data_IF_581178204580
#
_entry.id   IF_581178204580
#
_cell.length_a   1.000
_cell.length_b   1.000
_cell.length_c   1.000
_cell.angle_alpha   90.00
_cell.angle_beta   90.00
_cell.angle_gamma   90.00
#
_symmetry.space_group_name_H-M   'P 1'
#
loop_
_entity.id
_entity.type
_entity.pdbx_description
1 polymer ?
#
# COMPACT_ATOMS: atom_id res chain seq x y z
N UNK A 1 -47.77 -6.44 22.80
CA UNK A 1 -47.76 -6.18 21.02
C UNK A 1 -46.34 -6.48 20.77
N UNK A 2 -46.28 -7.41 20.69
CA UNK A 2 -44.38 -7.08 19.92
C UNK A 2 -44.58 -6.46 18.97
N UNK A 3 -44.07 -5.07 18.66
CA UNK A 3 -43.62 -4.32 17.73
C UNK A 3 -42.35 -5.06 16.89
N UNK A 4 -42.64 -5.48 15.70
CA UNK A 4 -42.44 -6.20 14.75
C UNK A 4 -41.38 -5.08 14.01
N UNK A 5 -40.14 -5.17 14.76
CA UNK A 5 -39.07 -4.08 14.22
C UNK A 5 -38.27 -4.66 12.77
N UNK A 6 -38.42 -3.47 11.33
CA UNK A 6 -38.42 -3.68 10.63
C UNK A 6 -38.01 -2.36 9.81
N UNK A 7 -36.85 -2.81 8.98
CA UNK A 7 -36.48 -1.82 8.11
C UNK A 7 -37.46 -0.94 7.49
N UNK A 8 -37.57 0.07 7.04
CA UNK A 8 -38.43 0.88 5.59
C UNK A 8 -38.53 0.39 4.63
N UNK A 9 -40.26 0.16 4.09
CA UNK A 9 -39.54 -0.83 2.84
C UNK A 9 -38.75 0.10 1.68
N UNK A 10 -38.85 0.97 1.94
CA UNK A 10 -37.42 1.60 0.53
C UNK A 10 -36.52 2.28 1.77
N UNK A 11 -35.12 2.43 1.47
CA UNK A 11 -33.86 3.19 1.73
C UNK A 11 -33.27 3.95 0.56
N UNK A 12 -33.13 5.02 0.59
CA UNK A 12 -32.88 5.97 -0.56
C UNK A 12 -31.27 6.33 -0.11
N UNK A 13 -30.04 6.01 -1.26
CA UNK A 13 -29.01 6.57 -1.04
C UNK A 13 -28.54 7.49 -2.45
N UNK A 14 -27.84 8.81 -2.09
CA UNK A 14 -26.93 9.46 -2.58
C UNK A 14 -25.86 9.75 -3.29
N UNK A 15 -25.27 9.71 -4.55
CA UNK A 15 -24.20 9.83 -4.63
C UNK A 15 -23.69 10.61 -5.98
N UNK A 16 -22.41 11.25 -5.47
CA UNK A 16 -22.21 12.66 -6.50
C UNK A 16 -20.69 12.00 -7.56
N UNK A 17 -20.95 11.51 -8.53
CA UNK A 17 -19.51 11.19 -9.71
C UNK A 17 -19.06 12.76 -10.38
N UNK A 18 -17.79 12.62 -11.13
CA UNK A 18 -17.91 13.25 -12.06
C UNK A 18 -18.37 12.23 -13.27
N UNK A 19 -18.29 13.34 -14.55
CA UNK A 19 -18.42 12.85 -15.48
C UNK A 19 -16.91 11.82 -15.76
N UNK A 20 -16.26 11.85 -15.53
CA UNK A 20 -15.07 10.70 -16.13
C UNK A 20 -14.96 9.53 -15.20
N UNK A 21 -16.11 9.37 -13.92
CA UNK A 21 -16.47 8.17 -12.85
C UNK A 21 -17.76 7.41 -13.46
N UNK A 22 -17.56 6.78 -14.54
CA UNK A 22 -18.20 5.68 -15.21
C UNK A 22 -18.05 4.70 -14.39
N UNK A 23 -16.49 3.78 -14.05
CA UNK A 23 -16.42 2.62 -13.55
C UNK A 23 -17.08 2.78 -11.97
N UNK A 24 -16.77 3.73 -11.43
CA UNK A 24 -17.41 3.65 -10.01
C UNK A 24 -18.93 4.45 -9.90
N UNK A 25 -19.75 4.94 -10.80
CA UNK A 25 -20.54 4.71 -10.59
C UNK A 25 -21.62 3.83 -11.07
N UNK A 26 -21.15 3.01 -12.05
CA UNK A 26 -21.35 1.72 -12.30
C UNK A 26 -21.24 0.59 -11.47
N UNK A 27 -20.32 0.60 -10.73
CA UNK A 27 -20.00 -0.12 -9.57
C UNK A 27 -21.24 -0.35 -8.05
N UNK A 28 -21.05 1.44 -7.98
CA UNK A 28 -22.67 1.58 -7.10
C UNK A 28 -23.68 0.29 -7.73
N UNK A 29 -23.93 0.92 -8.36
CA UNK A 29 -25.72 0.23 -9.19
C UNK A 29 -25.58 -1.40 -9.03
N UNK A 30 -24.72 -1.76 -9.37
CA UNK A 30 -23.96 -3.11 -9.40
C UNK A 30 -24.52 -3.64 -8.07
N UNK A 31 -23.37 -2.81 -6.81
CA UNK A 31 -23.59 -3.17 -5.13
C UNK A 31 -25.11 -3.16 -4.76
N UNK A 32 -25.77 -2.34 -5.20
CA UNK A 32 -27.43 -1.83 -4.94
C UNK A 32 -27.92 -3.21 -5.46
N UNK A 33 -28.05 -3.52 -6.79
CA UNK A 33 -28.47 -4.39 -7.45
C UNK A 33 -28.49 -6.13 -7.12
N UNK A 34 -27.28 -5.87 -6.41
CA UNK A 34 -26.62 -7.20 -5.90
C UNK A 34 -27.40 -7.13 -4.71
N UNK A 35 -27.15 -6.44 -3.67
CA UNK A 35 -28.32 -6.02 -2.18
C UNK A 35 -29.66 -6.32 -2.21
N UNK A 36 -30.04 -5.95 -3.49
CA UNK A 36 -31.48 -6.41 -3.57
C UNK A 36 -31.88 -7.75 -3.58
N UNK A 37 -31.08 -8.07 -4.80
CA UNK A 37 -31.70 -10.02 -4.91
C UNK A 37 -30.99 -10.42 -3.81
N UNK A 38 -30.45 -9.94 -2.71
CA UNK A 38 -29.78 -11.26 -1.59
C UNK A 38 -30.85 -11.07 -0.56
N UNK A 39 -32.30 -11.97 -0.56
CA UNK A 39 -32.93 -11.74 0.51
C UNK A 39 -32.93 -11.93 2.06
N UNK A 40 -31.63 -12.43 2.03
CA UNK A 40 -31.07 -12.60 3.57
C UNK A 40 -30.61 -11.44 4.52
N UNK A 41 -30.42 -10.02 3.17
CA UNK A 41 -29.42 -8.60 3.85
C UNK A 41 -30.93 -7.29 4.61
N UNK A 42 -31.82 -7.57 3.18
CA UNK A 42 -32.46 -6.51 3.84
C UNK A 42 -33.60 -6.68 3.29
N UNK A 43 -34.85 -8.06 2.65
CA UNK A 43 -35.84 -8.39 2.48
C UNK A 43 -36.55 -8.08 3.97
N UNK A 44 -38.00 -6.95 3.60
CA UNK A 44 -38.25 -7.26 2.59
C UNK A 44 -37.99 -5.25 2.17
N UNK A 45 -37.06 -4.75 2.95
CA UNK A 45 -36.71 -3.54 2.20
C UNK A 45 -35.81 -3.38 0.75
N UNK A 46 -35.91 -2.52 -0.17
CA UNK A 46 -35.34 -2.11 -1.81
C UNK A 46 -34.70 -0.95 -1.09
N UNK A 47 -33.32 -1.06 -1.36
CA UNK A 47 -32.16 0.24 -2.01
C UNK A 47 -32.66 1.00 -2.82
N UNK A 48 -32.51 2.32 -3.04
CA UNK A 48 -32.45 2.55 -4.21
C UNK A 48 -31.74 3.89 -4.29
N UNK A 49 -30.74 3.91 -5.07
CA UNK A 49 -29.75 4.94 -5.64
C UNK A 49 -30.20 5.77 -6.45
N UNK A 50 -29.50 6.96 -6.14
CA UNK A 50 -29.81 8.24 -7.25
C UNK A 50 -28.09 8.99 -7.26
N UNK A 51 -28.04 9.07 -8.44
CA UNK A 51 -26.82 9.47 -8.78
C UNK A 51 -26.79 10.68 -9.65
N UNK A 52 -25.85 12.11 -9.48
CA UNK A 52 -26.01 13.33 -9.96
C UNK A 52 -24.52 13.10 -10.38
N UNK A 53 -24.28 13.88 -11.71
CA UNK A 53 -23.47 14.28 -12.18
C UNK A 53 -22.55 15.70 -11.60
N UNK A 54 -21.44 15.64 -10.81
CA UNK A 54 -20.74 17.31 -10.86
C UNK A 54 -19.73 17.15 -11.85
N UNK A 55 -19.03 18.63 -11.72
CA UNK A 55 -18.23 19.36 -12.00
C UNK A 55 -16.97 18.79 -11.45
N UNK A 56 -15.70 18.82 -11.85
CA UNK A 56 -14.72 19.12 -10.85
C UNK A 56 -14.25 20.62 -10.04
N UNK A 57 -14.13 20.89 -8.91
CA UNK A 57 -14.17 21.99 -8.67
C UNK A 57 -15.51 23.11 -8.31
N UNK A 58 -16.61 22.65 -8.91
CA UNK A 58 -17.80 23.17 -8.73
C UNK A 58 -18.46 23.03 -7.22
N UNK A 59 -18.10 23.46 -6.10
CA UNK A 59 -18.86 23.49 -4.58
C UNK A 59 -20.41 23.82 -4.72
N UNK A 60 -20.76 24.12 -5.64
CA UNK A 60 -22.26 25.46 -5.50
C UNK A 60 -23.11 23.90 -6.07
N UNK A 61 -22.43 23.28 -6.96
CA UNK A 61 -23.53 22.34 -7.90
C UNK A 61 -23.31 21.27 -7.16
N UNK A 62 -22.10 20.73 -6.53
CA UNK A 62 -21.94 19.72 -5.27
C UNK A 62 -23.05 19.98 -4.06
N UNK A 63 -23.77 21.00 -3.53
CA UNK A 63 -23.84 21.24 -2.63
C UNK A 63 -25.64 21.13 -2.82
N UNK A 64 -25.93 22.11 -3.69
CA UNK A 64 -27.07 21.95 -4.97
C UNK A 64 -27.50 20.85 -4.78
N UNK A 65 -26.73 19.73 -5.57
CA UNK A 65 -27.24 18.37 -5.71
C UNK A 65 -27.34 17.68 -4.31
N UNK A 66 -26.56 17.34 -3.29
CA UNK A 66 -26.96 17.18 -2.30
C UNK A 66 -27.99 17.28 -1.49
N UNK A 67 -28.03 18.70 -1.37
CA UNK A 67 -29.31 19.11 -0.52
C UNK A 67 -30.67 18.55 -1.75
N UNK A 68 -30.54 18.38 -2.78
CA UNK A 68 -32.03 18.11 -3.30
C UNK A 68 -31.70 16.45 -3.32
N UNK A 69 -30.93 15.35 -2.63
CA UNK A 69 -30.71 14.21 -3.07
C UNK A 69 -31.35 13.92 -1.20
N UNK A 70 -30.85 14.75 -0.29
CA UNK A 70 -31.39 14.70 0.79
C UNK A 70 -33.05 15.23 1.35
N UNK A 71 -32.90 16.10 0.25
CA UNK A 71 -34.77 16.45 0.04
C UNK A 71 -35.55 15.56 -0.01
N UNK A 72 -35.05 14.87 -1.15
CA UNK A 72 -35.49 13.19 -1.50
C UNK A 72 -35.68 12.25 -0.59
N UNK A 73 -35.17 12.27 0.58
CA UNK A 73 -35.20 11.67 1.34
C UNK A 73 -33.51 10.37 1.60
N UNK A 74 -32.16 10.81 0.92
CA UNK A 74 -31.20 9.99 0.79
C UNK A 74 -30.78 9.99 2.50
N UNK A 75 -30.24 8.58 2.34
CA UNK A 75 -29.94 8.40 3.96
C UNK A 75 -28.53 8.26 4.18
N UNK A 76 -27.81 8.11 3.31
CA UNK A 76 -26.40 8.58 3.16
C UNK A 76 -26.10 9.01 1.87
N UNK A 77 -25.12 10.25 1.74
CA UNK A 77 -24.54 10.37 -0.08
C UNK A 77 -23.00 9.62 0.15
N UNK A 78 -22.98 9.27 -0.81
CA UNK A 78 -21.52 8.76 -1.06
C UNK A 78 -21.06 9.49 -2.16
N UNK A 79 -19.53 9.80 -2.37
CA UNK A 79 -18.62 10.72 -2.71
C UNK A 79 -19.07 12.21 -2.50
N UNK A 80 -18.55 13.37 -3.31
CA UNK A 80 -17.57 12.94 -4.65
C UNK A 80 -16.10 12.26 -4.42
N UNK A 81 -15.49 12.15 -5.39
CA UNK A 81 -14.28 11.72 -5.37
C UNK A 81 -13.21 12.76 -5.43
N UNK A 82 -13.42 14.46 -5.23
CA UNK A 82 -13.20 15.35 -5.72
C UNK A 82 -12.71 15.92 -3.76
N UNK A 83 -11.56 16.56 -3.53
CA UNK A 83 -11.21 16.74 -1.82
C UNK A 83 -11.92 17.99 -1.50
N UNK A 84 -12.17 19.53 -3.06
CA UNK A 84 -12.84 20.80 -2.83
C UNK A 84 -14.14 20.11 -2.72
N UNK A 85 -14.83 19.47 -3.71
CA UNK A 85 -16.60 19.21 -3.38
C UNK A 85 -16.69 18.20 -2.36
N UNK A 86 -15.99 17.36 -1.71
CA UNK A 86 -16.12 16.58 -0.49
C UNK A 86 -16.25 17.22 0.39
N UNK A 87 -15.36 18.28 0.72
CA UNK A 87 -15.38 19.07 1.70
C UNK A 87 -16.95 19.64 2.33
N UNK A 88 -17.39 20.44 1.04
CA UNK A 88 -18.83 20.69 0.93
C UNK A 88 -19.41 19.58 1.39
N UNK A 89 -19.86 19.15 0.99
CA UNK A 89 -20.94 17.87 1.28
C UNK A 89 -20.50 17.21 2.58
N UNK A 90 -19.61 16.56 3.22
CA UNK A 90 -18.99 17.35 4.43
C UNK A 90 -19.90 17.99 5.57
N UNK A 91 -19.40 19.31 5.06
CA UNK A 91 -20.14 20.11 5.89
C UNK A 91 -21.67 20.20 5.83
N UNK A 92 -22.48 19.72 4.81
CA UNK A 92 -23.33 19.92 5.13
C UNK A 92 -23.93 18.12 5.55
N UNK A 93 -23.28 17.37 5.11
CA UNK A 93 -23.70 16.02 6.06
C UNK A 93 -23.25 16.33 7.78
N UNK A 94 -22.47 16.83 8.16
CA UNK A 94 -22.23 16.96 9.35
C UNK A 94 -23.29 18.11 10.01
N UNK A 95 -23.88 18.96 9.56
CA UNK A 95 -24.80 19.90 10.11
C UNK A 95 -25.97 19.41 10.07
N UNK A 96 -26.25 18.54 9.18
CA UNK A 96 -27.89 17.43 9.19
C UNK A 96 -27.69 16.21 9.58
N UNK A 97 -26.87 15.94 10.00
CA UNK A 97 -26.21 14.31 10.83
C UNK A 97 -26.58 12.92 9.88
N UNK A 98 -26.51 13.65 8.50
CA UNK A 98 -26.21 12.41 7.26
C UNK A 98 -25.02 11.91 7.06
N UNK A 99 -25.01 10.41 7.34
CA UNK A 99 -23.57 9.46 6.97
C UNK A 99 -23.23 10.24 5.27
N UNK A 100 -22.03 10.57 5.76
CA UNK A 100 -21.08 10.96 4.12
C UNK A 100 -20.27 10.02 4.03
N UNK A 101 -20.15 9.02 2.74
CA UNK A 101 -19.17 8.06 2.46
C UNK A 101 -18.05 8.48 1.96
N UNK A 102 -17.00 8.31 2.12
CA UNK A 102 -15.87 8.70 1.56
C UNK A 102 -15.06 7.49 0.95
N UNK A 103 -14.31 7.84 -0.46
CA UNK A 103 -13.10 6.86 -0.65
C UNK A 103 -11.74 7.37 -1.32
N UNK A 104 -11.91 9.16 -0.64
CA UNK A 104 -10.53 9.61 -1.03
C UNK A 104 -9.30 9.16 -0.57
N UNK A 105 -8.28 9.05 -1.30
CA UNK A 105 -6.93 9.87 -0.36
C UNK A 105 -6.67 11.06 -0.02
N UNK A 106 -7.30 11.13 1.30
CA UNK A 106 -6.98 12.08 2.19
C UNK A 106 -6.27 12.55 3.40
N UNK A 107 -5.09 13.19 2.54
CA UNK A 107 -4.21 13.47 3.36
C UNK A 107 -4.40 14.25 4.97
N UNK A 108 -5.72 15.14 4.87
CA UNK A 108 -5.91 15.85 6.30
C UNK A 108 -6.41 15.51 7.46
N UNK A 109 -6.53 14.94 8.31
CA UNK A 109 -6.87 14.88 10.01
C UNK A 109 -8.31 15.45 9.48
N UNK A 110 -8.98 15.38 9.43
CA UNK A 110 -10.31 16.13 9.24
C UNK A 110 -11.31 15.37 10.78
N UNK A 111 -11.82 16.33 11.28
CA UNK A 111 -12.46 16.07 12.62
C UNK A 111 -13.89 15.41 11.67
N UNK A 112 -14.19 14.36 11.47
CA UNK A 112 -15.05 13.52 10.66
C UNK A 112 -16.25 13.35 11.72
N UNK A 113 -17.32 13.66 11.84
CA UNK A 113 -18.25 13.86 12.86
C UNK A 113 -19.71 12.96 12.08
N UNK A 114 -19.59 12.96 10.88
CA UNK A 114 -20.53 12.25 9.83
C UNK A 114 -19.96 11.86 8.57
N UNK A 115 -18.86 11.78 8.42
CA UNK A 115 -17.87 11.09 7.07
C UNK A 115 -17.06 9.95 8.18
N UNK A 116 -17.60 8.98 7.11
CA UNK A 116 -16.27 7.37 7.38
C UNK A 116 -15.27 7.88 5.57
N UNK A 117 -14.33 7.62 6.10
CA UNK A 117 -13.50 7.14 4.64
C UNK A 117 -12.77 5.53 4.72
N UNK A 118 -13.44 5.15 3.77
CA UNK A 118 -13.20 3.97 3.21
C UNK A 118 -11.61 3.92 2.81
N UNK A 119 -11.14 4.67 2.24
CA UNK A 119 -9.79 4.74 1.92
C UNK A 119 -8.56 4.60 2.98
N UNK A 120 -8.00 3.76 3.48
CA UNK A 120 -6.55 3.90 4.14
C UNK A 120 -6.04 5.31 4.53
N UNK A 121 -6.17 5.53 5.54
CA UNK A 121 -5.10 6.99 6.05
C UNK A 121 -3.80 6.58 5.65
N UNK A 122 -3.85 7.57 4.95
CA UNK A 122 -2.40 7.85 4.28
C UNK A 122 -1.03 8.07 5.31
N UNK A 123 -1.21 8.84 6.43
CA UNK A 123 -0.50 8.14 7.42
C UNK A 123 -0.04 6.88 8.05
N UNK A 124 -0.96 5.93 7.51
CA UNK A 124 -0.86 4.21 8.07
C UNK A 124 -0.19 3.75 7.19
N UNK A 125 -0.77 4.04 5.36
CA UNK A 125 -0.15 3.47 4.61
C UNK A 125 1.68 3.87 4.38
N UNK A 126 1.81 5.20 4.86
CA UNK A 126 3.05 5.21 5.13
C UNK A 126 3.70 4.37 5.73
N UNK A 127 3.37 3.73 6.89
CA UNK A 127 4.30 2.86 7.99
C UNK A 127 4.72 1.15 6.72
N UNK A 128 3.66 0.70 5.84
CA UNK A 128 3.87 0.02 5.15
C UNK A 128 4.96 0.30 4.10
N UNK A 129 5.32 1.28 3.63
CA UNK A 129 5.84 1.98 2.94
C UNK A 129 7.55 2.39 3.26
N UNK A 130 7.38 2.78 4.64
CA UNK A 130 9.04 3.02 5.36
C UNK A 130 9.48 1.18 5.55
N UNK A 131 8.93 0.30 6.24
CA UNK A 131 8.77 -1.38 6.57
C UNK A 131 9.38 -1.59 5.17
N UNK A 132 8.83 -1.78 4.33
CA UNK A 132 9.36 -2.46 2.66
C UNK A 132 11.19 -1.35 2.81
N UNK A 133 11.04 -0.36 2.21
CA UNK A 133 12.58 0.38 2.26
C UNK A 133 13.14 0.11 3.62
N UNK A 134 12.75 -0.37 4.59
CA UNK A 134 13.48 -0.68 5.81
C UNK A 134 13.83 -2.41 5.28
N UNK A 135 12.40 -3.22 5.08
CA UNK A 135 13.36 -4.76 4.67
C UNK A 135 14.16 -4.77 3.32
N UNK A 136 14.16 -3.96 2.41
CA UNK A 136 15.02 -3.73 1.08
C UNK A 136 15.97 -3.35 1.68
N UNK A 137 16.40 -2.20 3.05
CA UNK A 137 17.71 -2.18 3.13
C UNK A 137 18.34 -0.76 2.92
N UNK A 138 17.52 0.07 2.40
CA UNK A 138 17.34 1.58 1.56
C UNK A 138 17.82 2.61 2.75
N UNK A 139 19.09 3.05 2.39
CA UNK A 139 19.83 3.67 3.77
C UNK A 139 19.28 5.01 2.95
N UNK A 140 20.12 5.38 1.29
CA UNK A 140 19.22 6.71 0.62
C UNK A 140 18.59 6.24 -0.15
N UNK A 141 17.64 7.45 -1.07
CA UNK A 141 16.81 7.34 -1.80
C UNK A 141 16.02 8.38 -2.45
N UNK A 142 15.38 8.83 -3.37
CA UNK A 142 15.03 10.10 -3.95
C UNK A 142 13.23 9.95 -3.72
N UNK A 143 12.62 10.78 -3.49
CA UNK A 143 11.41 11.23 -3.73
C UNK A 143 10.85 11.97 -5.19
N UNK A 144 9.96 10.86 -5.92
CA UNK A 144 9.27 12.21 -6.98
C UNK A 144 8.14 12.16 -6.84
N UNK A 145 7.62 13.51 -6.50
CA UNK A 145 6.42 13.89 -6.58
C UNK A 145 5.23 14.62 -7.48
N UNK A 146 4.34 14.24 -7.32
CA UNK A 146 2.93 15.71 -8.26
C UNK A 146 2.96 16.72 -7.28
N UNK A 147 2.38 17.00 -6.20
CA UNK A 147 2.01 17.67 -5.56
C UNK A 147 2.44 17.84 -4.05
N UNK A 148 3.23 18.96 -3.70
CA UNK A 148 3.93 19.12 -2.49
C UNK A 148 3.08 18.71 -1.18
N UNK A 149 1.52 18.98 -1.09
CA UNK A 149 1.07 18.04 -0.02
C UNK A 149 1.09 16.37 -0.05
N UNK A 150 1.44 15.88 -0.92
CA UNK A 150 1.55 14.38 -1.03
C UNK A 150 3.12 14.22 -0.17
N UNK A 151 3.74 15.07 -0.53
CA UNK A 151 5.07 14.57 -0.03
C UNK A 151 5.52 14.56 1.68
N UNK A 152 4.07 15.34 2.15
CA UNK A 152 4.49 15.64 3.33
C UNK A 152 4.54 14.41 4.73
N UNK A 153 3.61 13.82 3.97
CA UNK A 153 3.52 12.35 5.23
C UNK A 153 4.63 11.48 5.18
N UNK A 154 5.09 11.07 4.45
CA UNK A 154 5.94 10.17 3.69
C UNK A 154 7.37 10.83 4.41
N UNK A 155 7.81 12.28 3.79
CA UNK A 155 9.00 12.20 4.16
C UNK A 155 8.90 13.00 5.62
N UNK A 156 7.95 12.82 6.31
CA UNK A 156 8.40 13.10 7.77
C UNK A 156 9.06 12.37 8.54
N UNK A 157 8.57 11.04 8.29
CA UNK A 157 9.10 9.75 8.91
C UNK A 157 10.15 9.37 8.35
N UNK A 158 10.96 10.16 7.21
CA UNK A 158 11.94 9.88 6.61
C UNK A 158 13.18 10.65 6.02
N UNK A 159 13.26 11.44 7.12
CA UNK A 159 13.83 13.32 7.25
C UNK A 159 15.34 12.84 6.76
N UNK A 160 15.72 11.92 7.31
CA UNK A 160 17.50 11.60 8.02
C UNK A 160 17.67 10.48 6.35
N UNK A 161 16.97 9.86 5.64
CA UNK A 161 17.25 8.53 4.44
C UNK A 161 16.64 9.03 3.38
N UNK A 162 16.51 10.29 2.93
CA UNK A 162 15.85 11.40 2.29
C UNK A 162 16.85 12.46 1.40
N UNK A 163 17.23 11.30 0.20
CA UNK A 163 18.37 12.55 -0.30
C UNK A 163 17.98 13.52 -1.20
N UNK A 164 16.84 13.55 -1.87
CA UNK A 164 16.26 14.38 -2.79
C UNK A 164 14.75 14.23 -2.71
N UNK A 165 14.29 15.39 -2.93
CA UNK A 165 12.87 15.44 -2.91
C UNK A 165 12.51 16.05 -4.80
N UNK A 166 11.71 16.09 -5.37
CA UNK A 166 11.58 16.48 -7.12
C UNK A 166 10.56 16.72 -7.54
N UNK A 167 9.74 17.82 -7.87
CA UNK A 167 8.43 18.17 -7.68
C UNK A 167 8.37 18.06 -9.47
N UNK A 168 7.14 18.31 -9.87
CA UNK A 168 6.86 18.88 -11.46
C UNK A 168 7.10 20.31 -11.18
N UNK A 169 8.82 20.41 -11.26
CA UNK A 169 8.95 21.86 -12.00
C UNK A 169 9.32 21.72 -13.44
N UNK A 170 8.22 22.69 -14.26
CA UNK A 170 8.77 22.85 -15.69
C UNK A 170 8.37 21.40 -16.06
N UNK A 171 6.97 20.65 -16.30
CA UNK A 171 6.36 19.68 -17.04
C UNK A 171 7.48 18.39 -17.63
N UNK A 172 8.48 18.75 -16.59
CA UNK A 172 9.80 17.66 -17.24
C UNK A 172 10.34 17.19 -15.62
N UNK A 173 10.49 16.15 -15.65
CA UNK A 173 11.09 15.14 -14.30
C UNK A 173 12.53 15.05 -14.65
N UNK A 174 13.06 16.10 -15.52
CA UNK A 174 14.43 16.15 -15.83
C UNK A 174 15.48 16.18 -14.70
N UNK A 175 14.92 15.91 -13.12
CA UNK A 175 15.74 16.35 -12.54
C UNK A 175 16.27 14.62 -11.63
N UNK A 176 15.44 13.98 -12.46
CA UNK A 176 16.30 12.46 -12.15
C UNK A 176 17.35 12.11 -12.98
N UNK A 177 17.75 12.86 -12.77
CA UNK A 177 19.76 12.64 -12.93
C UNK A 177 20.94 12.55 -12.28
N UNK A 178 20.09 12.41 -10.96
CA UNK A 178 20.87 11.97 -9.70
C UNK A 178 21.82 10.76 -9.75
N UNK A 179 22.69 10.23 -9.21
CA UNK A 179 23.33 9.28 -8.47
C UNK A 179 22.83 7.95 -8.14
N UNK A 180 21.37 8.24 -7.40
CA UNK A 180 20.51 7.71 -6.45
C UNK A 180 19.89 6.78 -7.38
N UNK A 181 19.79 5.09 -7.02
CA UNK A 181 19.24 4.33 -7.64
C UNK A 181 17.90 3.58 -6.89
N UNK A 182 17.65 3.88 -6.10
CA UNK A 182 16.43 4.30 -5.23
C UNK A 182 15.30 4.75 -5.59
N UNK A 183 14.43 5.10 -6.04
CA UNK A 183 13.38 6.12 -6.28
C UNK A 183 11.83 5.47 -5.66
N UNK A 184 11.36 6.45 -4.79
CA UNK A 184 9.75 6.43 -4.53
C UNK A 184 9.08 7.46 -5.13
N UNK A 185 7.85 6.89 -5.72
CA UNK A 185 7.28 8.08 -6.61
C UNK A 185 5.80 7.83 -6.20
N UNK A 186 5.31 9.04 -5.87
CA UNK A 186 4.25 9.33 -4.97
C UNK A 186 3.11 10.25 -6.30
N UNK A 187 2.66 9.87 -7.63
CA UNK A 187 2.35 10.64 -8.26
C UNK A 187 0.80 9.33 -8.84
N UNK A 188 0.54 10.61 -9.26
CA UNK A 188 -1.92 9.94 -9.11
C UNK A 188 -1.71 9.36 -10.12
N UNK A 189 -2.55 8.37 -10.42
CA UNK A 189 -2.81 6.78 -11.29
C UNK A 189 -2.65 7.66 -12.58
N UNK A 190 -3.19 8.68 -12.91
CA UNK A 190 -2.92 8.93 -14.45
C UNK A 190 -1.99 9.66 -15.22
N UNK A 191 -0.95 9.88 -13.80
CA UNK A 191 0.35 10.50 -15.14
C UNK A 191 1.53 9.66 -14.52
N UNK A 192 1.23 8.24 -14.35
CA UNK A 192 2.38 7.43 -13.62
C UNK A 192 2.62 6.86 -14.95
N UNK A 193 1.56 6.38 -16.04
CA UNK A 193 2.48 6.13 -17.59
C UNK A 193 3.42 7.00 -18.02
N UNK A 194 3.21 8.28 -17.94
CA UNK A 194 3.77 9.55 -18.54
C UNK A 194 5.00 9.68 -17.54
N UNK A 195 4.99 9.11 -16.44
CA UNK A 195 6.14 9.39 -15.56
C UNK A 195 7.47 8.16 -15.39
N UNK A 196 6.80 6.87 -16.17
CA UNK A 196 7.52 5.73 -15.97
C UNK A 196 8.17 6.22 -17.51
N UNK A 197 7.32 6.58 -18.73
CA UNK A 197 7.68 6.87 -20.17
C UNK A 197 8.43 8.01 -20.07
N UNK A 198 9.09 9.30 -19.22
CA UNK A 198 9.97 9.72 -19.08
C UNK A 198 11.29 9.44 -18.36
N UNK A 199 10.77 8.30 -17.04
CA UNK A 199 12.04 7.72 -16.63
C UNK A 199 13.03 6.83 -17.36
N UNK A 200 11.73 5.80 -18.49
CA UNK A 200 12.73 5.22 -19.95
C UNK A 200 13.44 6.01 -20.75
N UNK A 201 13.25 7.21 -21.32
CA UNK A 201 13.69 7.95 -21.71
C UNK A 201 14.90 8.59 -21.77
N UNK A 202 15.12 9.09 -20.39
CA UNK A 202 16.24 9.25 -19.70
C UNK A 202 17.08 8.29 -18.80
N UNK A 203 16.53 7.23 -19.59
CA UNK A 203 17.72 5.98 -19.18
C UNK A 203 17.83 5.52 -18.08
N UNK A 204 17.09 5.44 -17.00
CA UNK A 204 16.84 5.25 -15.28
C UNK A 204 16.20 3.98 -15.71
N UNK A 205 15.30 3.21 -16.46
CA UNK A 205 14.51 2.37 -16.44
C UNK A 205 15.57 1.10 -16.66
N UNK A 206 16.48 0.91 -15.53
CA UNK A 206 17.22 -0.05 -15.87
C UNK A 206 17.42 -1.08 -14.97
N UNK A 207 18.21 -2.19 -15.10
CA UNK A 207 18.52 -3.34 -13.73
C UNK A 207 19.30 -2.60 -12.50
N UNK A 208 20.15 -1.38 -12.57
CA UNK A 208 20.26 -0.67 -11.70
C UNK A 208 19.55 -0.27 -10.84
N UNK A 209 18.64 0.54 -11.07
CA UNK A 209 17.38 1.29 -10.37
C UNK A 209 16.55 0.26 -9.93
N UNK A 210 15.79 0.96 -8.54
CA UNK A 210 14.97 0.06 -7.98
C UNK A 210 13.73 1.62 -7.46
N UNK A 211 12.68 1.03 -7.77
CA UNK A 211 11.12 2.19 -7.94
C UNK A 211 10.10 1.12 -6.70
N UNK A 212 9.97 2.36 -6.07
CA UNK A 212 8.73 1.96 -5.49
C UNK A 212 7.37 3.12 -5.98
N UNK A 213 6.06 2.68 -6.38
CA UNK A 213 5.57 2.97 -6.65
C UNK A 213 4.78 3.03 -5.52
N UNK A 214 3.97 4.53 -4.94
CA UNK A 214 2.91 4.78 -4.01
C UNK A 214 1.28 4.31 -4.20
N UNK A 215 1.30 4.70 -5.50
CA UNK A 215 -0.19 4.24 -6.06
C UNK A 215 -0.39 3.04 -6.09
N UNK A 216 -1.58 2.89 -5.14
CA UNK A 216 -2.86 1.40 -4.62
C UNK A 216 -2.90 1.33 -6.51
N UNK A 217 -2.73 1.52 -7.39
CA UNK A 217 -3.56 1.27 -8.79
C UNK A 217 -2.48 1.11 -9.86
N UNK A 218 -1.19 0.54 -9.35
CA UNK A 218 -0.44 0.85 -10.54
C UNK A 218 -0.81 -0.82 -11.69
N UNK A 219 -1.56 -1.33 -11.34
CA UNK A 219 -2.04 -2.85 -11.82
C UNK A 219 -2.75 -2.18 -12.97
N UNK A 220 -3.82 -1.06 -12.95
CA UNK A 220 -4.71 -0.52 -13.69
C UNK A 220 -4.07 0.27 -15.27
N UNK A 221 -2.78 0.06 -14.92
CA UNK A 221 -1.89 1.02 -16.01
C UNK A 221 -1.47 -0.22 -17.17
N UNK A 222 -1.16 0.35 -18.35
CA UNK A 222 -0.48 -1.03 -19.11
C UNK A 222 1.14 -0.80 -19.10
N UNK A 223 1.67 -1.66 -18.58
CA UNK A 223 3.22 -1.93 -18.07
C UNK A 223 3.82 -2.59 -19.41
N UNK A 224 3.21 -2.33 -20.74
CA UNK A 224 4.38 -3.53 -21.67
C UNK A 224 5.88 -3.16 -21.80
N UNK A 225 5.33 -1.50 -21.95
CA UNK A 225 6.69 -1.18 -22.49
C UNK A 225 7.92 -0.92 -21.35
N UNK A 226 7.35 -1.21 -20.09
CA UNK A 226 8.24 -1.26 -18.95
C UNK A 226 8.86 -2.65 -18.49
N UNK A 227 8.31 -3.57 -18.88
CA UNK A 227 8.39 -5.08 -18.58
C UNK A 227 9.26 -5.38 -18.64
N UNK A 228 10.17 -4.83 -20.00
CA UNK A 228 11.69 -5.37 -20.79
C UNK A 228 12.85 -4.80 -19.99
N UNK A 229 12.74 -3.84 -18.97
CA UNK A 229 13.49 -3.08 -18.87
C UNK A 229 14.60 -3.34 -17.26
N UNK A 230 13.97 -4.37 -16.85
CA UNK A 230 15.02 -5.41 -16.15
C UNK A 230 15.27 -4.48 -14.44
N UNK A 231 14.09 -3.44 -14.46
CA UNK A 231 14.17 -2.39 -13.15
C UNK A 231 13.34 -2.96 -12.35
N UNK A 232 13.86 -2.64 -11.39
CA UNK A 232 12.96 -3.81 -9.92
C UNK A 232 11.74 -2.88 -9.77
N UNK A 233 10.60 -2.70 -10.51
CA UNK A 233 9.07 -1.73 -10.54
C UNK A 233 8.58 -2.74 -8.88
N UNK A 234 8.62 -1.95 -7.99
CA UNK A 234 7.44 -2.50 -6.73
C UNK A 234 6.25 -1.64 -6.53
N UNK A 235 5.40 -2.50 -6.11
CA UNK A 235 4.15 -1.48 -5.81
C UNK A 235 3.29 -2.10 -4.80
N UNK A 236 2.31 -1.51 -3.86
CA UNK A 236 1.18 -2.08 -3.17
C UNK A 236 -0.02 -2.23 -3.57
N UNK A 237 -0.65 -3.31 -3.82
CA UNK A 237 -2.58 -3.11 -3.96
C UNK A 237 -3.13 -3.20 -2.67
N UNK A 238 -4.15 -2.96 -2.98
CA UNK A 238 -5.63 -3.03 -1.42
C UNK A 238 -6.42 -4.34 -2.62
N UNK A 239 -6.16 -4.75 -3.66
CA UNK A 239 -7.30 -5.48 -4.10
C UNK A 239 -6.82 -6.82 -3.85
N UNK A 240 -7.73 -7.99 -3.76
CA UNK A 240 -7.20 -9.11 -3.50
C UNK A 240 -7.64 -9.84 -5.12
N UNK A 241 -6.45 -9.72 -5.78
CA UNK A 241 -6.99 -11.10 -7.53
C UNK A 241 -7.74 -11.70 -7.45
N UNK A 242 -7.73 -12.74 -6.55
CA UNK A 242 -8.35 -13.93 -6.27
C UNK A 242 -9.30 -13.75 -5.30
N UNK A 243 -10.36 -13.01 -5.17
CA UNK A 243 -11.30 -12.40 -3.94
C UNK A 243 -12.85 -12.79 -5.08
N UNK A 244 -13.43 -13.97 -4.71
CA UNK A 244 -14.63 -14.52 -5.24
C UNK A 244 -15.14 -13.31 -4.95
N UNK A 245 -15.54 -12.25 -4.70
CA UNK A 245 -16.34 -10.72 -4.90
C UNK A 245 -15.72 -9.74 -5.99
N UNK A 246 -14.59 -10.17 -5.87
CA UNK A 246 -14.37 -9.51 -7.18
C UNK A 246 -14.24 -9.73 -8.45
N UNK A 247 -14.28 -11.33 -8.66
CA UNK A 247 -14.23 -12.57 -9.89
C UNK A 247 -15.72 -12.44 -10.26
N UNK A 248 -16.80 -12.21 -8.91
CA UNK A 248 -18.05 -11.69 -8.75
C UNK A 248 -18.79 -10.68 -9.94
N UNK A 249 -17.68 -9.35 -9.41
CA UNK A 249 -18.10 -8.68 -9.92
C UNK A 249 -17.96 -7.73 -11.23
N UNK A 250 -16.71 -8.61 -11.76
CA UNK A 250 -16.46 -8.87 -12.89
C UNK A 250 -17.29 -9.63 -14.26
N UNK A 251 -17.24 -10.54 -13.71
CA UNK A 251 -18.46 -11.46 -14.47
C UNK A 251 -20.00 -10.76 -14.49
N UNK A 252 -20.00 -10.27 -13.77
CA UNK A 252 -21.74 -9.26 -14.00
C UNK A 252 -21.71 -8.37 -14.36
N UNK A 253 -20.08 -7.45 -14.75
CA UNK A 253 -20.14 -5.91 -15.46
C UNK A 253 -20.50 -6.02 -16.48
N UNK A 254 -20.51 -6.60 -17.72
CA UNK A 254 -20.92 -6.86 -18.88
C UNK A 254 -22.73 -6.50 -19.35
N UNK A 255 -23.37 -7.63 -17.88
CA UNK A 255 -24.10 -7.55 -18.19
C UNK A 255 -25.30 -6.31 -17.63
N UNK A 256 -24.52 -6.02 -16.53
CA UNK A 256 -25.25 -5.10 -15.82
C UNK A 256 -24.74 -3.51 -16.26
N UNK A 257 -23.95 -3.31 -17.20
CA UNK A 257 -23.55 -2.11 -17.63
C UNK A 257 -24.39 -1.78 -19.31
N UNK A 258 -24.77 -2.69 -20.40
CA UNK A 258 -25.83 -3.17 -21.19
C UNK A 258 -27.12 -2.50 -20.67
N UNK A 259 -27.72 -3.82 -18.89
CA UNK A 259 -28.89 -3.06 -18.53
C UNK A 259 -29.32 -1.78 -18.44
N UNK A 260 -27.94 -1.08 -17.45
CA UNK A 260 -28.14 -0.04 -17.37
C UNK A 260 -27.97 1.23 -18.33
N UNK A 261 -27.53 0.95 -19.71
CA UNK A 261 -27.37 1.59 -20.67
C UNK A 261 -25.95 2.37 -20.91
N UNK A 262 -25.27 1.87 -19.83
CA UNK A 262 -24.06 1.91 -20.34
C UNK A 262 -23.12 1.63 -21.11
N UNK A 263 -22.43 2.27 -21.71
CA UNK A 263 -21.68 1.45 -23.33
C UNK A 263 -20.21 1.63 -22.25
N UNK A 264 -19.68 0.72 -21.42
CA UNK A 264 -19.11 0.68 -20.54
C UNK A 264 -18.09 -0.50 -20.34
N UNK A 265 -17.54 -1.47 -21.49
CA UNK A 265 -16.89 -2.46 -21.41
C UNK A 265 -16.36 -2.80 -19.85
N UNK A 266 -16.51 -4.11 -19.51
CA UNK A 266 -15.76 -4.72 -18.29
C UNK A 266 -14.25 -4.49 -18.52
N UNK A 267 -13.86 -3.27 -17.31
CA UNK A 267 -12.35 -3.29 -17.69
C UNK A 267 -11.42 -4.77 -16.63
N UNK A 268 -10.38 -4.92 -17.68
CA UNK A 268 -9.38 -6.01 -17.31
C UNK A 268 -8.87 -6.13 -15.51
N UNK A 269 -8.79 -4.90 -15.10
CA UNK A 269 -9.00 -4.39 -13.55
C UNK A 269 -9.29 -3.54 -13.83
N UNK A 270 -10.06 -3.48 -12.18
CA UNK A 270 -10.86 -2.23 -11.66
C UNK A 270 -9.89 -1.38 -10.85
N UNK A 271 -10.01 -0.48 -10.93
CA UNK A 271 -9.61 0.85 -9.61
C UNK A 271 -9.95 0.55 -8.20
N UNK A 272 -9.00 0.95 -7.45
CA UNK A 272 -9.01 0.84 -5.99
C UNK A 272 -10.17 1.39 -5.05
N UNK A 273 -10.82 2.68 -6.03
CA UNK A 273 -11.71 3.69 -6.04
C UNK A 273 -13.20 2.71 -6.01
N UNK A 274 -12.61 2.18 -7.03
CA UNK A 274 -14.24 1.04 -7.99
C UNK A 274 -14.63 0.51 -6.85
N UNK A 275 -13.85 -0.55 -6.20
CA UNK A 275 -13.90 -1.21 -5.59
C UNK A 275 -14.12 -0.71 -3.78
N UNK A 276 -13.19 0.40 -3.49
CA UNK A 276 -14.25 0.72 -2.26
C UNK A 276 -15.64 0.96 -2.48
N UNK A 277 -15.98 1.73 -3.26
CA UNK A 277 -16.99 2.37 -3.34
C UNK A 277 -18.06 0.89 -3.14
N UNK A 278 -18.18 -0.35 -4.07
CA UNK A 278 -18.84 -1.39 -4.18
C UNK A 278 -19.13 -1.85 -2.30
N UNK A 279 -17.61 -2.13 -2.09
CA UNK A 279 -17.63 -2.39 -0.51
C UNK A 279 -17.96 -1.52 0.68
N UNK A 280 -18.22 0.02 0.08
CA UNK A 280 -18.72 0.95 1.23
C UNK A 280 -20.30 0.59 0.74
N UNK A 281 -21.06 0.29 0.04
CA UNK A 281 -22.71 -0.40 0.04
C UNK A 281 -22.71 -1.38 0.76
N UNK A 282 -22.37 -2.06 0.54
CA UNK A 282 -22.16 -3.64 1.32
C UNK A 282 -22.12 -2.87 3.06
N UNK A 283 -21.01 -2.60 3.28
CA UNK A 283 -21.05 -2.03 4.30
C UNK A 283 -22.09 -1.92 4.87
N UNK A 284 -22.46 -0.25 4.68
CA UNK A 284 -23.39 0.68 4.86
C UNK A 284 -24.88 -0.06 4.97
N UNK A 285 -25.03 -1.48 4.17
CA UNK A 285 -26.37 -1.70 4.05
C UNK A 285 -26.28 -2.55 5.61
N UNK A 286 -24.80 -3.35 5.67
CA UNK A 286 -24.60 -4.59 7.08
C UNK A 286 -25.11 -3.73 8.40
N UNK A 287 -24.50 -2.30 8.34
CA UNK A 287 -24.31 -1.05 9.96
C UNK A 287 -25.83 -1.31 9.98
N UNK A 288 -26.48 -0.82 8.57
CA UNK A 288 -28.50 -0.54 8.39
C UNK A 288 -29.14 -1.13 9.57
N UNK A 289 -28.68 -3.05 8.89
CA UNK A 289 -29.25 -3.66 9.10
C UNK A 289 -29.15 -4.15 10.61
N UNK A 290 -28.04 -4.17 11.46
CA UNK A 290 -27.31 -4.33 12.88
C UNK A 290 -28.65 -3.44 13.40
N UNK A 291 -28.84 -2.28 13.03
CA UNK A 291 -29.50 -1.01 13.86
C UNK A 291 -31.04 -1.38 13.99
N UNK A 292 -31.83 -2.12 12.69
CA UNK A 292 -33.02 -2.54 12.63
C UNK A 292 -33.19 -3.57 13.78
N UNK A 293 -32.33 -4.05 14.58
CA UNK A 293 -32.34 -5.19 15.51
C UNK A 293 -32.47 -4.43 16.95
N UNK A 294 -32.09 -3.19 16.77
CA UNK A 294 -32.02 -2.55 18.00
C UNK A 294 -32.79 -1.42 18.43
N UNK A 295 -32.83 -0.36 16.86
CA UNK A 295 -34.09 1.21 17.54
C UNK A 295 -34.98 0.68 16.05
N UNK A 296 -36.20 1.21 15.68
CA UNK A 296 -36.27 1.63 14.60
C UNK A 296 -36.11 2.73 13.81
N UNK A 297 -35.89 2.40 12.97
CA UNK A 297 -34.89 3.82 11.72
C UNK A 297 -36.25 4.64 11.01
N UNK A 298 -36.42 5.18 11.10
CA UNK A 298 -37.54 6.41 10.99
C UNK A 298 -36.73 7.16 9.40
N UNK A 299 -37.71 7.51 8.45
CA UNK A 299 -37.28 8.28 7.71
C UNK A 299 -36.84 9.55 7.68
N UNK A 300 -35.78 10.36 6.85
CA UNK A 300 -35.22 11.22 7.30
C UNK A 300 -36.22 12.40 6.93
N UNK A 301 -36.59 13.29 7.77
CA UNK A 301 -37.60 14.02 7.97
C UNK A 301 -37.32 15.25 6.77
N UNK A 302 -37.76 15.07 5.66
CA UNK A 302 -37.88 16.37 4.21
C UNK A 302 -39.14 17.40 4.81
N UNK A 303 -38.19 18.26 4.52
CA UNK A 303 -39.52 19.16 4.38
C UNK A 303 -39.87 19.64 3.06
N UNK A 304 -40.99 19.72 2.65
CA UNK A 304 -41.24 20.04 1.52
C UNK A 304 -41.13 21.66 0.28
N UNK A 305 -39.98 22.54 1.29
CA UNK A 305 -39.63 23.73 0.88
C UNK A 305 -38.83 24.87 0.29
N UNK A 306 -37.49 23.90 0.37
CA UNK A 306 -36.81 24.59 0.39
C UNK A 306 -35.77 24.00 -0.37
N UNK A 307 -34.90 24.68 -1.79
CA UNK A 307 -33.59 24.26 -2.43
C UNK A 307 -32.39 24.05 -2.29
N UNK A 308 -32.29 24.83 -1.07
CA UNK A 308 -30.99 25.13 -0.31
C UNK A 308 -30.85 24.63 0.76
N UNK A 309 -31.22 23.13 1.28
CA UNK A 309 -30.95 22.85 3.17
C UNK A 309 -31.59 23.65 3.92
N UNK A 310 -31.69 24.90 3.89
CA UNK A 310 -31.77 25.87 4.89
C UNK A 310 -33.31 25.38 5.95
N UNK A 311 -34.15 25.17 5.89
CA UNK A 311 -34.97 23.96 6.34
C UNK A 311 -34.62 22.93 6.87
N UNK A 312 -34.20 22.26 6.50
CA UNK A 312 -33.56 20.94 7.17
C UNK A 312 -33.32 20.91 8.23
N UNK A 313 -33.95 19.79 8.82
CA UNK A 313 -33.53 19.47 10.39
C UNK A 313 -32.30 18.25 10.34
N UNK A 314 -31.76 18.43 11.29
CA UNK A 314 -30.67 17.17 11.68
C UNK A 314 -31.27 15.70 12.00
N UNK A 315 -31.32 14.63 11.16
CA UNK A 315 -31.51 13.18 11.11
C UNK A 315 -31.19 13.06 12.38
N UNK A 316 -32.35 12.65 13.07
CA UNK A 316 -32.04 11.91 14.73
C UNK A 316 -31.30 10.48 14.59
N UNK A 317 -31.40 10.06 13.89
CA UNK A 317 -30.90 8.90 13.34
C UNK A 317 -29.55 8.31 13.40
N UNK A 318 -29.04 9.46 12.27
CA UNK A 318 -27.52 9.38 11.59
C UNK A 318 -26.60 9.15 12.73
N UNK A 319 -26.27 9.78 13.74
CA UNK A 319 -25.41 9.47 14.67
C UNK A 319 -25.48 7.93 14.79
N UNK A 320 -26.38 7.60 15.39
CA UNK A 320 -26.63 6.13 15.30
C UNK A 320 -25.72 4.68 14.40
N UNK A 321 -26.42 5.35 13.14
CA UNK A 321 -25.91 5.15 11.74
C UNK A 321 -24.37 4.97 11.69
N UNK A 322 -23.86 5.90 11.97
CA UNK A 322 -22.47 5.97 11.47
C UNK A 322 -21.62 5.31 13.06
N UNK A 323 -22.28 5.53 13.98
CA UNK A 323 -21.66 4.32 15.30
C UNK A 323 -21.43 3.00 14.99
N UNK A 324 -22.79 2.68 13.91
CA UNK A 324 -22.54 1.41 14.14
C UNK A 324 -21.52 0.72 12.75
N UNK A 325 -21.93 1.58 11.86
CA UNK A 325 -20.83 1.54 10.78
C UNK A 325 -19.42 1.27 11.13
N UNK A 326 -19.12 1.92 12.49
CA UNK A 326 -17.80 1.72 12.76
C UNK A 326 -17.56 0.78 14.05
N UNK A 327 -18.53 0.32 14.36
CA UNK A 327 -18.53 -0.90 15.01
C UNK A 327 -18.40 -2.31 14.09
N UNK A 328 -19.23 -2.05 13.24
CA UNK A 328 -19.95 -3.39 12.43
C UNK A 328 -18.22 -3.79 11.24
N UNK A 329 -18.17 -5.15 11.59
CA UNK A 329 -16.76 -5.71 10.79
C UNK A 329 -17.96 -6.26 9.67
N UNK A 330 -17.00 -5.70 8.79
CA UNK A 330 -17.81 -6.38 7.18
C UNK A 330 -15.77 -6.82 6.27
N UNK A 331 -15.98 -8.25 5.28
CA UNK A 331 -15.11 -8.29 4.15
C UNK A 331 -15.75 -7.85 2.89
N UNK A 332 -14.60 -7.73 1.76
CA UNK A 332 -15.29 -7.17 0.80
C UNK A 332 -13.86 -7.48 -0.02
N UNK A 333 -13.80 -7.19 -1.46
CA UNK A 333 -12.90 -6.83 -2.64
C UNK A 333 -11.43 -6.68 -2.06
N UNK A 334 -12.08 -5.52 -1.54
CA UNK A 334 -10.70 -4.84 -0.53
C UNK A 334 -10.27 -5.71 1.00
N UNK A 335 -10.29 -6.79 0.98
CA UNK A 335 -10.35 -7.39 2.31
C UNK A 335 -11.45 -7.37 3.35
N UNK A 336 -10.76 -7.15 5.06
CA UNK A 336 -11.23 -6.64 6.09
C UNK A 336 -11.50 -4.90 6.44
N UNK A 337 -12.41 -4.99 6.57
CA UNK A 337 -12.66 -3.45 6.86
C UNK A 337 -13.35 -2.94 8.27
N UNK A 338 -12.46 -2.18 8.78
CA UNK A 338 -12.57 -2.00 10.09
C UNK A 338 -11.84 -0.71 10.55
N UNK A 339 -12.73 0.58 11.00
CA UNK A 339 -12.96 1.62 11.27
C UNK A 339 -11.59 2.32 12.61
N UNK A 340 -10.92 3.38 12.56
CA UNK A 340 -10.70 3.58 13.78
C UNK A 340 -11.41 4.66 14.47
N UNK A 341 -11.36 4.85 15.82
CA UNK A 341 -12.56 5.98 16.53
C UNK A 341 -12.45 7.35 15.26
N UNK A 342 -11.29 7.79 14.63
CA UNK A 342 -11.13 9.01 14.16
C UNK A 342 -11.62 8.81 12.66
N UNK A 343 -12.46 7.49 12.58
CA UNK A 343 -13.17 7.40 11.37
C UNK A 343 -12.49 7.41 9.98
N UNK A 344 -11.53 6.74 9.96
CA UNK A 344 -10.41 6.11 8.85
C UNK A 344 -10.19 5.19 9.21
N UNK A 345 -10.11 3.92 7.73
CA UNK A 345 -10.13 2.43 7.78
C UNK A 345 -8.70 2.52 8.32
N UNK A 346 -8.80 1.88 9.72
CA UNK A 346 -7.16 1.31 10.48
C UNK A 346 -6.67 0.18 9.63
N UNK A 347 -8.08 -0.96 9.85
CA UNK A 347 -7.44 -2.68 9.56
C UNK A 347 -7.54 -2.20 7.93
N UNK A 348 -6.46 -3.28 7.23
CA UNK A 348 -6.68 -3.53 6.05
C UNK A 348 -5.63 -4.40 5.31
N UNK A 349 -5.17 -5.33 4.77
CA UNK A 349 -4.29 -6.03 4.12
C UNK A 349 -3.58 -5.09 2.66
N UNK A 350 -1.95 -4.87 2.46
CA UNK A 350 -1.84 -4.57 1.06
C UNK A 350 -1.02 -6.01 0.32
N UNK A 351 -0.91 -6.14 -0.78
CA UNK A 351 -0.08 -7.16 -0.94
C UNK A 351 0.39 -6.33 -2.08
N UNK A 352 1.43 -6.73 -1.74
CA UNK A 352 3.16 -6.44 -2.59
C UNK A 352 3.44 -6.61 -3.99
N UNK A 353 3.25 -5.79 -5.13
CA UNK A 353 3.56 -6.64 -6.23
C UNK A 353 4.61 -5.46 -6.73
N UNK A 354 5.46 -6.70 -7.76
CA UNK A 354 6.38 -6.69 -8.33
C UNK A 354 6.21 -6.79 -9.98
N UNK A 355 6.78 -6.05 -10.92
CA UNK A 355 6.71 -6.10 -12.55
C UNK A 355 8.16 -6.53 -13.09
N UNK A 356 7.41 -7.85 -13.39
CA UNK A 356 8.79 -8.76 -14.44
C UNK A 356 8.15 -8.86 -15.87
N UNK A 357 9.21 -9.37 -16.37
CA UNK A 357 9.12 -9.38 -17.46
C UNK A 357 7.47 -10.37 -17.77
N UNK A 358 7.16 -11.39 -17.46
CA UNK A 358 5.72 -11.42 -17.45
C UNK A 358 4.29 -10.50 -17.31
N UNK A 359 4.73 -9.57 -16.32
CA UNK A 359 4.08 -8.92 -15.76
C UNK A 359 3.63 -8.50 -14.52
N UNK A 360 2.63 -7.95 -13.98
CA UNK A 360 2.72 -7.17 -12.55
C UNK A 360 1.88 -8.64 -11.23
N UNK A 361 3.32 -9.02 -10.82
CA UNK A 361 2.35 -10.48 -9.60
C UNK A 361 2.92 -9.93 -8.40
N UNK A 362 1.59 -10.60 -7.83
CA UNK A 362 1.74 -10.36 -6.31
C UNK A 362 3.30 -10.87 -6.15
N UNK A 363 3.92 -10.83 -4.97
CA UNK A 363 5.23 -11.47 -3.97
C UNK A 363 3.54 -11.91 -3.38
N UNK A 364 3.84 -12.95 -2.82
CA UNK A 364 3.62 -14.21 -1.80
C UNK A 364 4.43 -13.51 -0.26
N UNK A 365 4.11 -14.02 0.53
CA UNK A 365 5.65 -13.90 1.46
C UNK A 365 6.32 -14.24 0.81
N UNK A 366 7.42 -13.02 0.77
CA UNK A 366 8.56 -12.60 0.45
C UNK A 366 9.16 -14.31 0.94
N UNK A 367 9.68 -15.15 -0.59
CA UNK A 367 10.87 -15.82 -0.08
C UNK A 367 12.16 -15.82 0.49
N UNK A 368 12.39 -15.33 1.92
CA UNK A 368 13.23 -15.61 2.83
C UNK A 368 14.21 -15.82 1.57
N UNK A 369 15.59 -15.38 1.47
CA UNK A 369 16.63 -15.47 0.65
C UNK A 369 16.81 -17.09 0.86
N UNK A 370 16.45 -17.94 -0.21
CA UNK A 370 15.98 -19.39 0.42
C UNK A 370 17.47 -19.74 0.11
N UNK A 371 18.12 -20.06 1.11
CA UNK A 371 19.56 -20.75 1.16
C UNK A 371 20.12 -21.66 -0.10
N UNK A 372 18.59 -22.23 -0.41
CA UNK A 372 18.70 -22.83 -1.84
C UNK A 372 19.33 -22.34 -3.03
N UNK A 373 19.12 -20.81 -3.18
CA UNK A 373 19.88 -20.07 -4.03
C UNK A 373 21.26 -19.51 -4.10
N UNK A 374 21.78 -19.29 -2.68
CA UNK A 374 23.01 -19.66 -2.29
C UNK A 374 23.80 -20.28 -1.93
N UNK A 375 23.06 -21.83 -1.75
CA UNK A 375 23.52 -22.90 -1.25
C UNK A 375 24.23 -23.76 -2.42
N UNK A 376 24.43 -23.23 -3.92
CA UNK A 376 25.14 -23.64 -4.98
C UNK A 376 26.45 -23.67 -4.66
N UNK A 377 26.87 -22.07 -4.17
CA UNK A 377 28.32 -21.73 -3.81
C UNK A 377 29.13 -22.56 -2.45
N UNK A 378 27.79 -22.79 -1.43
CA UNK A 378 29.08 -23.56 -0.71
C UNK A 378 29.44 -24.79 -0.74
N UNK A 379 28.22 -25.68 -2.34
CA UNK A 379 28.47 -27.09 -2.79
C UNK A 379 29.88 -27.06 -3.13
N UNK A 380 30.10 -26.17 -4.24
CA UNK A 380 31.47 -25.62 -5.37
C UNK A 380 32.65 -25.41 -4.50
N UNK A 381 32.11 -24.98 -3.11
CA UNK A 381 33.49 -24.26 -2.18
C UNK A 381 33.80 -26.15 -1.37
N UNK A 382 32.90 -26.94 -0.86
CA UNK A 382 32.97 -27.85 -0.13
C UNK A 382 33.37 -29.24 -0.99
N UNK A 383 32.96 -29.13 -2.49
CA UNK A 383 33.78 -30.59 -3.62
C UNK A 383 35.36 -30.02 -4.26
N UNK A 384 35.28 -28.65 -4.04
CA UNK A 384 35.94 -27.96 -4.25
C UNK A 384 37.36 -28.61 -3.18
N UNK A 385 37.02 -28.27 -2.19
CA UNK A 385 37.85 -28.73 -1.00
C UNK A 385 38.23 -30.19 -1.00
N UNK A 386 37.38 -30.84 -1.09
CA UNK A 386 37.48 -32.50 -1.02
C UNK A 386 38.34 -32.89 -1.84
N UNK A 387 38.18 -32.12 -3.05
CA UNK A 387 39.09 -32.69 -4.46
C UNK A 387 40.18 -32.49 -3.64
N UNK A 388 40.76 -31.09 -3.38
CA UNK A 388 42.06 -31.12 -3.11
C UNK A 388 42.58 -31.39 -2.05
N UNK A 389 42.01 -32.09 -1.35
CA UNK A 389 42.50 -33.17 -0.04
C UNK A 389 42.73 -34.11 -0.73
N UNK A 390 42.19 -34.89 -1.80
CA UNK A 390 42.26 -36.30 -2.63
C UNK A 390 43.42 -35.99 -3.28
N UNK A 391 43.44 -34.75 -3.85
CA UNK A 391 44.88 -34.80 -4.96
C UNK A 391 46.40 -34.59 -4.25
N UNK A 392 46.31 -34.09 -2.62
CA UNK A 392 46.87 -33.94 -1.90
C UNK A 392 47.53 -35.25 -1.29
N UNK A 393 46.21 -36.11 -0.96
CA UNK A 393 46.66 -37.28 -0.51
C UNK A 393 47.49 -38.43 -1.39
N UNK A 394 47.14 -38.45 -2.63
CA UNK A 394 47.83 -39.05 -4.16
C UNK A 394 48.50 -38.94 -3.89
N UNK A 395 49.64 -37.46 -4.07
CA UNK A 395 50.54 -36.85 -4.04
C UNK A 395 51.05 -37.34 -3.36
N UNK A 396 51.01 -37.38 -2.00
CA UNK A 396 51.42 -38.07 -0.74
C UNK A 396 51.90 -39.54 -1.08
N UNK A 397 50.91 -40.03 -1.54
CA UNK A 397 51.06 -41.78 -1.39
C UNK A 397 52.04 -41.96 -2.96
N UNK A 398 51.63 -40.98 -3.72
CA UNK A 398 52.78 -41.07 -4.99
C UNK A 398 54.13 -41.35 -4.73
N UNK A 399 54.67 -39.78 -3.80
CA UNK A 399 56.24 -39.60 -2.90
C UNK A 399 56.37 -40.91 -2.44
N UNK A 400 55.87 -41.28 -1.27
CA UNK A 400 55.49 -42.37 -0.63
C UNK A 400 56.45 -43.65 -1.55
N UNK A 401 55.51 -44.05 -2.33
CA UNK A 401 55.61 -45.38 -3.34
C UNK A 401 57.16 -44.84 -3.97
N UNK A 402 57.12 -43.76 -4.89
CA UNK A 402 58.63 -43.50 -5.31
C UNK A 402 60.06 -43.51 -4.97
N UNK A 403 59.78 -43.31 -3.18
CA UNK A 403 60.91 -43.28 -2.52
C UNK A 403 60.93 -44.05 -1.33
N UNK A 404 61.06 -45.84 -1.85
CA UNK A 404 61.70 -46.48 -1.05
C UNK A 404 63.16 -46.90 -0.99
N UNK A 405 63.57 -45.76 -0.30
CA UNK A 405 65.18 -46.04 0.31
C UNK A 405 65.16 -46.19 2.05
N UNK A 406 65.76 -47.34 2.39
CA UNK A 406 65.32 -47.54 3.36
C UNK A 406 66.50 -47.04 4.59
N UNK A 407 66.38 -46.02 5.25
CA UNK A 407 66.70 -45.61 5.92
C UNK A 407 66.04 -44.20 6.60
N UNK A 408 65.29 -43.89 7.44
CA UNK A 408 64.70 -42.84 8.31
C UNK A 408 63.10 -42.54 8.24
N UNK A 409 62.68 -42.96 10.29
CA UNK A 409 61.43 -43.39 10.00
C UNK A 409 60.47 -41.93 9.95
N UNK A 410 59.25 -42.00 8.98
CA UNK A 410 58.84 -40.73 8.55
C UNK A 410 58.01 -40.27 9.39
N UNK A 411 57.81 -40.84 10.60
CA UNK A 411 56.52 -40.48 11.72
C UNK A 411 57.46 -39.31 12.20
N UNK A 412 58.66 -39.42 12.25
CA UNK A 412 59.68 -38.13 12.99
C UNK A 412 59.63 -36.53 12.18
N UNK A 413 59.83 -37.35 10.68
CA UNK A 413 59.76 -35.93 9.80
C UNK A 413 58.12 -35.48 10.19
N UNK A 414 57.15 -35.88 9.68
CA UNK A 414 55.41 -35.40 9.85
C UNK A 414 55.47 -34.99 11.38
N UNK A 415 55.94 -35.44 12.71
CA UNK A 415 55.89 -34.74 13.57
C UNK A 415 56.62 -33.58 13.57
N UNK A 416 57.90 -33.40 13.00
CA UNK A 416 58.38 -32.22 13.03
C UNK A 416 57.33 -30.75 11.99
N UNK A 417 56.88 -31.30 11.29
CA UNK A 417 56.31 -30.94 10.12
C UNK A 417 54.76 -30.30 10.81
N UNK A 418 54.11 -31.06 11.96
CA UNK A 418 52.70 -30.76 12.68
C UNK A 418 52.99 -29.74 13.58
N UNK A 419 54.61 -30.49 13.72
CA UNK A 419 55.04 -29.49 15.26
C UNK A 419 55.43 -27.93 14.72
N UNK A 420 55.99 -27.86 13.64
CA UNK A 420 56.21 -26.12 13.07
C UNK A 420 55.12 -25.87 12.76
N UNK A 421 53.69 -26.34 12.09
CA UNK A 421 52.35 -25.92 12.02
C UNK A 421 51.78 -25.75 13.30
N UNK A 422 51.67 -26.13 14.17
CA UNK A 422 51.31 -25.41 15.45
C UNK A 422 52.20 -24.88 16.11
N UNK A 423 52.98 -24.35 15.85
CA UNK A 423 54.40 -23.34 16.29
C UNK A 423 53.81 -22.02 15.71
N UNK A 424 53.71 -22.33 14.50
CA UNK A 424 53.17 -21.08 13.43
C UNK A 424 51.79 -20.49 14.08
N UNK A 425 50.74 -21.16 14.20
CA UNK A 425 49.32 -21.49 14.93
C UNK A 425 49.95 -20.87 16.67
N UNK A 426 50.48 -20.88 16.90
CA UNK A 426 51.09 -20.08 18.22
C UNK A 426 51.67 -18.62 18.11
N UNK A 427 52.33 -18.63 17.02
CA UNK A 427 52.67 -17.24 16.13
C UNK A 427 52.09 -16.41 15.91
N UNK A 428 50.94 -16.93 15.21
CA UNK A 428 49.69 -16.27 14.99
C UNK A 428 49.25 -15.73 16.06
N UNK A 429 48.53 -16.39 17.10
CA UNK A 429 47.66 -16.09 18.17
C UNK A 429 48.59 -15.44 19.44
N UNK A 430 49.98 -15.17 19.21
CA UNK A 430 50.81 -14.15 19.87
C UNK A 430 50.77 -13.25 19.14
N UNK A 431 50.70 -12.70 17.86
CA UNK A 431 50.80 -11.41 17.41
C UNK A 431 49.19 -10.93 17.35
N UNK A 432 48.46 -11.49 17.14
CA UNK A 432 47.13 -11.18 17.45
C UNK A 432 47.09 -10.80 19.08
N UNK A 433 47.39 -11.37 20.10
CA UNK A 433 47.50 -10.63 21.24
C UNK A 433 48.35 -9.10 21.41
N UNK A 434 49.06 -9.51 20.78
CA UNK A 434 50.49 -8.02 20.56
C UNK A 434 49.66 -6.93 19.71
N UNK A 435 49.37 -7.03 19.07
CA UNK A 435 48.21 -6.10 17.90
C UNK A 435 47.20 -5.67 18.53
N UNK A 436 46.40 -6.74 19.90
CA UNK A 436 45.22 -6.10 20.68
C UNK A 436 45.87 -5.04 22.15
N UNK A 437 47.16 -5.43 22.25
CA UNK A 437 47.79 -4.45 23.33
C UNK A 437 47.92 -3.58 23.01
N UNK A 438 48.77 -3.04 21.74
CA UNK A 438 49.37 -2.50 21.17
C UNK A 438 48.26 -1.10 20.94
N UNK A 439 47.56 -1.94 20.60
CA UNK A 439 45.50 -0.77 20.35
C UNK A 439 45.34 -0.05 21.17
N UNK A 440 45.03 -1.16 22.59
CA UNK A 440 45.09 -0.16 23.63
C UNK A 440 45.77 0.80 24.10
N UNK A 441 47.50 0.48 23.98
CA UNK A 441 48.58 1.66 24.04
C UNK A 441 48.24 3.08 23.27
N UNK A 442 47.80 2.84 22.12
CA UNK A 442 47.69 3.94 21.28
C UNK A 442 46.24 4.79 21.75
N UNK A 443 45.35 4.32 22.15
CA UNK A 443 44.07 4.80 22.43
C UNK A 443 44.46 6.16 24.23
N UNK A 444 44.86 5.22 24.91
CA UNK A 444 45.95 5.65 26.10
C UNK A 444 46.72 6.91 25.44
N UNK A 445 47.18 6.79 24.73
CA UNK A 445 48.49 7.99 24.50
C UNK A 445 47.47 9.26 23.59
N UNK A 446 46.28 9.10 22.68
CA UNK A 446 45.32 9.84 22.79
C UNK A 446 44.51 10.68 23.74
N UNK A 447 44.41 10.08 24.20
CA UNK A 447 43.47 10.69 25.56
C UNK A 447 44.46 11.66 26.63
N UNK A 448 45.44 11.57 26.39
CA UNK A 448 46.33 12.10 27.29
C UNK A 448 46.72 13.74 26.39
N UNK A 449 46.86 13.65 25.36
CA UNK A 449 47.07 15.19 24.37
C UNK A 449 45.76 15.59 24.61
N UNK A 450 44.74 15.27 24.53
CA UNK A 450 43.75 16.23 24.40
C UNK A 450 42.97 17.01 25.58
N UNK A 451 43.71 17.08 26.71
CA UNK A 451 43.72 17.67 28.11
C UNK A 451 44.59 18.97 28.69
N UNK A 452 45.65 18.44 27.80
CA UNK A 452 46.50 19.69 27.54
C UNK A 452 46.67 21.30 27.03
N UNK A 453 45.55 21.56 26.25
CA UNK A 453 45.19 22.63 25.48
C UNK A 453 44.26 23.38 25.42
N UNK A 454 43.61 23.29 26.40
CA UNK A 454 42.44 24.00 27.65
C UNK A 454 43.27 24.86 28.71
N UNK A 455 44.12 25.50 28.63
CA UNK A 455 44.62 26.67 30.17
C UNK A 455 45.93 27.24 29.58
N UNK A 456 46.12 28.54 28.38
CA UNK A 456 46.76 29.64 28.32
C UNK A 456 46.04 30.32 27.16
N UNK A 457 45.82 31.72 27.38
CA UNK A 457 45.41 32.54 27.25
C UNK A 457 44.02 32.78 26.68
#
# INVERSE_FOLDING_TARGET
>A
MHFIKCLPGIIRIGALFNENQQEEKLALKIAVERINSDMTLIAPTKLIETTEAINNFDSFISGFQTCSMLKNGASAIFGPLNDISAMHVRSICDSLEVPHIEVLRDFKLHNLRHSINFHPHPSILSHAFIDLITALNWKRFAIAYEDSVDVLMASKFLNDRTFGRFGKENKNWKIMRMNEYNILIDVRTENLYQVLKEAQQIGILTQKYNFIITSLDLHTIDLEDFKYSKATILSFSLLHKSSPELLTLLHSWDFHAKNFGENISSPVQIKTSTALIYDSVKHFVKAIKAIDVSTPINRIPATNHSDFCNDMKPWKQGTSVINQMLSTESSGITGRIHFSQQRYRSLFTLHLQKLDENGLRNCGKCPELSLLNVGGVFIVLIFGFAVAIILAFVELVYCCRKWDDPELSLCEKIKEELRFALNFKEKLKKNRKKESENGESEKTLEKTHLTTSSLST
#
